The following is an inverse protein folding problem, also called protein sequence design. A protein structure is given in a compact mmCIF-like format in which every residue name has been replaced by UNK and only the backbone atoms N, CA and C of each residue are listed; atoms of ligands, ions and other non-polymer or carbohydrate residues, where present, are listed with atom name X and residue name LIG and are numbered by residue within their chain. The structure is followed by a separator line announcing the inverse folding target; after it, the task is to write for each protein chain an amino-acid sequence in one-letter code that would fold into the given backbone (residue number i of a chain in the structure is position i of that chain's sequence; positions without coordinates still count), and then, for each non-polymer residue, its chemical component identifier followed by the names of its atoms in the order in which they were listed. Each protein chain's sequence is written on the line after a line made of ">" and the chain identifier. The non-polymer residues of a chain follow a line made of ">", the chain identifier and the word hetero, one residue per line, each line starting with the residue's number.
data_IF_036741597940
#
_entry.id   IF_036741597940
#
_cell.length_a   1.000
_cell.length_b   1.000
_cell.length_c   1.000
_cell.angle_alpha   90.00
_cell.angle_beta   90.00
_cell.angle_gamma   90.00
#
_symmetry.space_group_name_H-M   'P 1'
#
loop_
_entity.id
_entity.type
_entity.pdbx_description
1 polymer ?
#
# COMPACT_ATOMS: atom_id res chain seq x y z
N UNK A 1 -5.26 -25.57 14.81
CA UNK A 1 -3.61 -25.28 14.26
C UNK A 1 -3.02 -24.67 15.46
N UNK A 2 -2.50 -25.44 16.24
CA UNK A 2 -1.58 -24.77 17.09
C UNK A 2 -0.40 -24.36 16.43
N UNK A 3 -0.45 -22.97 16.48
CA UNK A 3 0.83 -22.10 16.08
C UNK A 3 1.68 -22.37 17.08
N UNK A 4 2.98 -22.43 16.16
CA UNK A 4 3.84 -23.05 16.78
C UNK A 4 4.57 -21.53 18.31
N UNK A 5 4.19 -21.72 19.15
CA UNK A 5 4.94 -20.62 20.24
C UNK A 5 6.25 -20.54 19.71
N UNK A 6 6.82 -19.84 18.89
CA UNK A 6 8.29 -19.69 19.05
C UNK A 6 8.29 -18.56 19.97
N UNK A 7 9.19 -18.99 21.21
CA UNK A 7 9.91 -18.00 21.90
C UNK A 7 10.95 -16.58 20.83
N UNK A 8 10.75 -15.75 21.30
CA UNK A 8 11.88 -14.99 20.49
C UNK A 8 12.39 -14.18 21.57
N UNK A 9 14.15 -14.06 21.63
CA UNK A 9 14.60 -13.02 22.23
C UNK A 9 14.86 -11.77 21.53
N UNK A 10 14.78 -10.36 22.02
CA UNK A 10 15.05 -9.25 21.30
C UNK A 10 15.37 -8.37 22.23
N UNK A 11 16.45 -7.68 21.87
CA UNK A 11 17.32 -6.56 22.83
C UNK A 11 17.36 -6.77 24.54
N UNK A 12 17.77 -8.31 24.33
CA UNK A 12 17.83 -8.52 25.73
C UNK A 12 16.43 -9.36 26.25
N UNK A 13 15.59 -9.19 25.71
CA UNK A 13 13.68 -9.48 26.25
C UNK A 13 13.03 -10.49 25.41
N UNK A 14 13.37 -11.75 26.33
CA UNK A 14 12.32 -13.09 26.09
C UNK A 14 11.33 -12.83 26.09
N UNK A 15 10.73 -13.18 24.93
CA UNK A 15 9.11 -12.94 24.99
C UNK A 15 8.41 -14.53 24.63
N UNK A 16 7.60 -14.52 25.47
CA UNK A 16 6.91 -16.21 25.18
C UNK A 16 6.30 -16.54 23.84
N UNK A 17 5.80 -15.48 22.89
CA UNK A 17 5.48 -15.25 21.34
C UNK A 17 6.10 -14.57 20.67
N UNK A 18 6.01 -14.71 19.20
CA UNK A 18 6.14 -13.00 18.52
C UNK A 18 5.08 -12.26 18.81
N UNK A 19 3.64 -12.78 19.21
CA UNK A 19 2.76 -12.04 19.50
C UNK A 19 2.72 -10.95 20.09
N UNK A 20 3.08 -11.34 21.55
CA UNK A 20 3.20 -10.79 22.87
C UNK A 20 4.62 -9.53 22.22
N UNK A 21 5.59 -9.84 21.91
CA UNK A 21 6.71 -9.32 21.39
C UNK A 21 6.14 -8.26 20.16
N UNK A 22 5.30 -8.42 19.24
CA UNK A 22 4.52 -7.33 18.77
C UNK A 22 3.79 -6.40 19.30
N UNK A 23 2.80 -6.87 20.05
CA UNK A 23 1.71 -5.83 21.42
C UNK A 23 2.68 -4.92 21.93
N UNK A 24 4.26 -5.78 22.46
CA UNK A 24 4.96 -4.74 23.24
C UNK A 24 5.48 -3.92 22.44
N UNK A 25 5.89 -3.86 21.12
CA UNK A 25 6.57 -3.43 20.41
C UNK A 25 5.73 -1.77 19.78
N UNK A 26 4.23 -2.20 19.82
CA UNK A 26 3.18 -1.69 18.69
C UNK A 26 3.33 -1.87 17.29
N UNK A 27 3.86 -3.52 16.79
CA UNK A 27 4.50 -3.38 15.66
C UNK A 27 3.06 -4.72 14.90
N UNK A 28 3.06 -4.62 13.83
CA UNK A 28 2.08 -5.90 13.31
C UNK A 28 2.82 -6.98 12.84
N UNK A 29 1.87 -8.11 13.24
CA UNK A 29 3.05 -9.48 12.81
C UNK A 29 3.01 -9.53 11.07
N UNK A 30 2.62 -8.92 10.42
CA UNK A 30 3.02 -8.71 8.87
C UNK A 30 4.21 -7.66 8.53
N UNK A 31 3.97 -7.13 9.31
CA UNK A 31 6.19 -6.43 9.23
C UNK A 31 6.35 -6.81 9.62
N UNK A 32 6.72 -7.94 11.23
CA UNK A 32 8.18 -8.67 11.70
C UNK A 32 7.85 -9.29 10.59
N UNK A 33 7.19 -10.32 10.28
CA UNK A 33 7.66 -11.55 9.50
C UNK A 33 8.23 -10.93 7.89
N UNK A 34 7.80 -9.84 7.51
CA UNK A 34 8.34 -9.15 6.35
C UNK A 34 10.25 -8.99 6.84
N UNK A 35 10.22 -8.47 8.21
CA UNK A 35 10.92 -7.57 8.61
C UNK A 35 12.38 -8.93 8.69
N UNK A 36 11.81 -10.09 9.23
CA UNK A 36 12.46 -11.22 9.21
C UNK A 36 13.16 -12.16 8.22
N UNK A 37 12.16 -12.06 7.38
CA UNK A 37 12.58 -12.41 5.92
C UNK A 37 13.44 -11.60 5.38
N UNK A 38 13.63 -10.62 5.32
CA UNK A 38 14.83 -9.38 5.00
C UNK A 38 15.84 -9.58 5.98
N UNK A 39 15.57 -9.42 6.66
CA UNK A 39 16.86 -9.34 8.10
C UNK A 39 16.85 -11.04 9.02
N UNK A 40 18.15 -11.50 8.74
CA UNK A 40 18.72 -12.71 9.77
C UNK A 40 18.23 -12.74 11.15
N UNK A 41 18.64 -11.10 11.85
CA UNK A 41 19.02 -10.40 13.03
C UNK A 41 17.41 -10.45 13.22
N UNK A 42 16.86 -10.82 14.59
CA UNK A 42 15.94 -10.32 15.19
C UNK A 42 15.89 -8.99 16.03
N UNK A 43 17.32 -8.43 16.16
CA UNK A 43 17.11 -7.03 16.85
C UNK A 43 16.97 -6.00 15.04
N UNK A 44 17.22 -6.48 14.11
CA UNK A 44 17.88 -5.72 13.01
C UNK A 44 16.50 -5.59 12.50
N UNK A 45 15.68 -6.65 12.56
CA UNK A 45 14.52 -6.28 12.33
C UNK A 45 13.40 -6.04 13.17
N UNK A 46 13.58 -5.99 14.54
CA UNK A 46 13.04 -5.19 15.11
C UNK A 46 13.22 -3.45 14.57
N UNK A 47 14.46 -3.45 14.56
CA UNK A 47 14.92 -2.07 14.41
C UNK A 47 14.42 -1.05 13.35
N UNK A 48 14.07 -2.04 12.13
CA UNK A 48 13.42 -1.80 11.00
C UNK A 48 11.86 -1.97 10.82
N UNK A 49 11.14 -2.21 12.30
CA UNK A 49 9.82 -2.46 12.46
C UNK A 49 9.65 -1.39 13.17
N UNK A 50 10.33 -0.14 13.67
CA UNK A 50 10.76 0.61 14.49
C UNK A 50 11.25 1.75 14.19
N UNK A 51 11.80 1.55 12.71
CA UNK A 51 11.77 2.50 11.78
C UNK A 51 10.73 2.87 10.75
N UNK A 52 10.28 4.24 10.67
CA UNK A 52 9.39 4.75 9.87
C UNK A 52 9.69 4.75 9.11
N UNK A 53 9.46 3.18 7.86
CA UNK A 53 9.96 3.17 6.43
C UNK A 53 8.41 3.92 5.66
N UNK A 54 8.09 5.23 5.31
CA UNK A 54 6.91 5.41 4.30
C UNK A 54 7.15 4.18 3.47
N UNK A 55 5.55 4.03 3.14
CA UNK A 55 5.29 2.64 2.42
C UNK A 55 6.08 3.81 1.40
N UNK A 56 6.34 2.92 0.59
CA UNK A 56 7.28 3.32 -0.26
C UNK A 56 6.10 3.63 -1.84
N UNK A 57 6.39 5.43 -1.79
CA UNK A 57 5.17 5.82 -2.67
C UNK A 57 6.07 5.46 -4.29
N UNK A 58 5.33 5.03 -4.58
CA UNK A 58 5.50 4.66 -6.41
C UNK A 58 5.45 5.80 -6.86
N UNK A 59 6.48 6.59 -7.36
CA UNK A 59 6.49 8.13 -7.87
C UNK A 59 5.59 7.50 -9.32
N UNK A 60 4.72 8.26 -10.40
CA UNK A 60 4.18 7.58 -11.15
C UNK A 60 4.05 9.21 -12.11
N UNK A 61 4.12 8.89 -13.25
CA UNK A 61 3.93 10.18 -14.51
C UNK A 61 2.72 9.90 -15.19
N UNK A 62 2.14 10.71 -15.26
CA UNK A 62 0.76 11.07 -16.29
C UNK A 62 0.57 12.23 -17.20
N UNK A 63 0.46 12.12 -17.98
CA UNK A 63 0.29 12.81 -18.80
C UNK A 63 1.94 14.21 -18.79
N UNK A 64 2.84 13.64 -18.63
CA UNK A 64 4.39 14.66 -18.36
C UNK A 64 4.41 15.14 -16.75
N UNK A 65 2.84 14.86 -15.84
CA UNK A 65 3.33 15.31 -14.56
C UNK A 65 3.62 14.17 -13.52
N UNK A 66 5.06 14.38 -12.98
CA UNK A 66 5.03 13.17 -11.72
C UNK A 66 4.52 13.67 -10.62
N UNK A 67 3.67 12.32 -10.03
CA UNK A 67 2.94 12.70 -8.71
C UNK A 67 4.20 11.79 -7.96
N UNK A 68 3.79 11.79 -6.14
CA UNK A 68 4.73 10.98 -5.75
C UNK A 68 3.72 9.86 -5.35
N UNK A 69 2.72 9.69 -5.25
CA UNK A 69 1.76 8.34 -5.28
C UNK A 69 0.71 8.43 -6.30
N UNK A 70 0.01 7.21 -6.51
CA UNK A 70 -0.83 6.62 -6.96
C UNK A 70 -2.22 7.72 -6.99
N UNK A 71 -2.03 7.68 -5.61
CA UNK A 71 -3.51 8.46 -4.20
C UNK A 71 -3.47 9.96 -5.21
N UNK A 72 -2.47 10.81 -4.58
CA UNK A 72 -2.28 11.91 -5.21
C UNK A 72 -2.37 12.49 -6.61
N UNK A 73 -2.06 11.41 -7.46
CA UNK A 73 -2.48 11.51 -8.94
C UNK A 73 -4.17 11.09 -9.34
N UNK A 74 -5.04 10.12 -8.25
CA UNK A 74 -5.93 10.10 -8.38
C UNK A 74 -7.22 11.36 -7.63
N UNK A 75 -6.73 11.83 -6.76
CA UNK A 75 -6.85 12.99 -5.86
C UNK A 75 -7.11 14.14 -6.81
N UNK A 76 -5.64 14.50 -7.66
CA UNK A 76 -5.63 15.47 -8.82
C UNK A 76 -6.50 15.14 -10.02
N UNK A 77 -6.87 14.14 -10.17
CA UNK A 77 -8.08 14.26 -11.44
C UNK A 77 -9.75 14.03 -10.62
N UNK A 78 -9.67 13.97 -9.51
CA UNK A 78 -11.12 13.76 -8.67
C UNK A 78 -11.32 12.51 -9.01
N UNK A 79 -10.57 11.82 -9.01
CA UNK A 79 -10.71 9.61 -8.87
C UNK A 79 -10.71 9.36 -7.63
N UNK A 80 -11.30 8.26 -7.53
CA UNK A 80 -11.32 7.47 -6.63
C UNK A 80 -10.40 6.74 -6.54
N UNK A 81 -9.05 6.43 -5.68
CA UNK A 81 -8.13 5.97 -5.64
C UNK A 81 -8.55 4.62 -6.12
N UNK A 82 -9.18 4.04 -5.23
CA UNK A 82 -10.14 2.20 -4.93
C UNK A 82 -10.28 2.01 -6.49
N UNK A 83 -11.35 3.19 -7.24
CA UNK A 83 -11.40 2.67 -8.78
C UNK A 83 -10.00 2.45 -9.52
N UNK A 84 -9.06 3.51 -9.34
CA UNK A 84 -8.19 3.48 -10.13
C UNK A 84 -7.57 1.94 -9.55
N UNK A 85 -6.97 1.44 -8.58
CA UNK A 85 -6.45 0.10 -8.18
C UNK A 85 -7.17 -1.07 -8.51
N UNK A 86 -8.70 -0.82 -8.67
CA UNK A 86 -9.33 -2.03 -9.52
C UNK A 86 -9.28 -2.39 -10.81
N UNK A 87 -8.62 -0.95 -11.98
CA UNK A 87 -8.80 -0.60 -13.05
C UNK A 87 -7.76 -1.11 -13.51
N UNK A 88 -6.84 -0.94 -12.61
CA UNK A 88 -5.44 -1.61 -12.79
C UNK A 88 -5.08 -2.78 -12.78
N UNK A 89 -5.79 -3.29 -11.54
CA UNK A 89 -5.99 -4.80 -11.19
C UNK A 89 -6.64 -5.98 -12.39
N UNK A 90 -8.10 -4.99 -12.94
CA UNK A 90 -9.00 -5.58 -13.98
C UNK A 90 -8.34 -5.67 -15.47
N UNK A 91 -7.75 -4.60 -15.89
CA UNK A 91 -7.00 -4.45 -17.22
C UNK A 91 -5.66 -4.73 -17.22
N UNK A 92 -4.87 -5.42 -16.12
CA UNK A 92 -3.16 -4.75 -15.74
C UNK A 92 -2.80 -3.62 -16.77
N UNK A 93 -2.94 -2.61 -16.47
CA UNK A 93 -2.56 -1.41 -17.11
C UNK A 93 -1.56 -0.43 -16.18
N UNK A 94 -0.96 0.10 -16.52
CA UNK A 94 -0.05 0.35 -15.43
C UNK A 94 -0.97 1.82 -14.77
N UNK A 95 0.30 2.56 -13.81
CA UNK A 95 -1.32 3.65 -13.13
C UNK A 95 -1.63 4.50 -13.76
N UNK A 96 -0.46 4.99 -14.82
CA UNK A 96 -1.13 6.23 -15.64
C UNK A 96 -2.17 6.41 -16.74
N UNK A 97 -1.79 4.78 -17.23
CA UNK A 97 -3.18 4.67 -18.30
C UNK A 97 -4.10 4.37 -17.49
N UNK A 98 -4.63 3.55 -16.38
CA UNK A 98 -5.19 3.44 -15.51
C UNK A 98 -6.22 4.92 -15.32
N UNK A 99 -5.16 5.65 -14.84
CA UNK A 99 -6.52 7.18 -14.62
C UNK A 99 -6.67 7.47 -15.92
N UNK A 100 -5.99 7.51 -17.06
CA UNK A 100 -5.92 8.38 -18.41
C UNK A 100 -7.95 7.88 -18.82
N UNK A 101 -7.78 6.22 -18.68
CA UNK A 101 -8.92 5.77 -18.91
C UNK A 101 -9.99 5.96 -18.28
N UNK A 102 -10.16 6.09 -17.24
CA UNK A 102 -11.21 6.97 -16.02
C UNK A 102 -11.65 8.28 -16.77
N UNK A 103 -10.50 9.09 -16.73
CA UNK A 103 -10.86 10.47 -16.84
C UNK A 103 -11.57 10.50 -18.16
N UNK A 104 -11.25 9.65 -19.38
CA UNK A 104 -11.98 9.57 -20.81
C UNK A 104 -13.41 8.85 -20.49
N UNK A 105 -13.72 7.88 -19.40
CA UNK A 105 -14.85 7.34 -19.29
C UNK A 105 -15.81 8.63 -18.41
N UNK A 106 -14.91 9.28 -17.39
CA UNK A 106 -15.64 10.37 -16.84
C UNK A 106 -16.59 11.54 -17.96
N UNK A 107 -15.42 11.78 -18.36
CA UNK A 107 -15.88 12.96 -19.57
C UNK A 107 -17.11 12.14 -20.81
N UNK A 108 -16.56 11.27 -20.89
CA UNK A 108 -18.19 10.50 -21.72
C UNK A 108 -19.37 10.23 -21.24
N UNK A 109 -19.30 10.47 -19.72
CA UNK A 109 -20.62 10.26 -18.95
C UNK A 109 -21.06 11.59 -19.35
N UNK A 110 -20.92 12.78 -18.90
CA UNK A 110 -21.27 14.19 -18.79
C UNK A 110 -21.70 14.35 -20.02
N UNK A 111 -21.38 13.44 -21.37
CA UNK A 111 -21.50 13.97 -22.41
C UNK A 111 -23.10 13.74 -23.11
N UNK A 112 -23.31 12.07 -22.18
CA UNK A 112 -24.46 11.42 -22.38
C UNK A 112 -25.47 12.42 -21.65
N UNK A 113 -25.20 12.78 -20.66
CA UNK A 113 -26.46 13.21 -19.70
C UNK A 113 -26.92 14.59 -19.90
N UNK A 114 -26.44 15.12 -20.75
CA UNK A 114 -26.91 16.50 -21.59
C UNK A 114 -27.60 16.59 -22.55
N UNK A 115 -27.38 15.27 -22.93
CA UNK A 115 -28.63 15.07 -24.39
C UNK A 115 -29.49 14.17 -24.36
N UNK A 116 -29.67 13.93 -22.76
CA UNK A 116 -30.84 13.30 -22.29
C UNK A 116 -31.91 14.28 -21.58
N UNK A 117 -31.17 15.05 -21.35
CA UNK A 117 -32.18 16.48 -20.89
C UNK A 117 -32.22 17.93 -21.72
N UNK A 118 -32.41 17.31 -23.27
CA UNK A 118 -32.88 18.59 -23.88
C UNK A 118 -33.67 17.77 -24.97
#
# INVERSE_FOLDING_TARGET
>A
MTGKKTRVTVRGIEFPSIASMCEHYGITRSRWNDALKRCQNPDEALNRCLEFVPARTKKVIINGREFSSIDEAACCYRLNPCSVYTKMSRNKVSAGEAIEQLVKAKNNLKTKKVKENS
#
